data_IF_521745726048
#
_entry.id   IF_521745726048
#
_cell.length_a   1.000
_cell.length_b   1.000
_cell.length_c   1.000
_cell.angle_alpha   90.00
_cell.angle_beta   90.00
_cell.angle_gamma   90.00
#
_symmetry.space_group_name_H-M   'P 1'
#
loop_
_entity.id
_entity.type
_entity.pdbx_description
1 polymer ?
#
# COMPACT_ATOMS: atom_id res chain seq x y z
N UNK A 1 19.63 13.65 -3.64
CA UNK A 1 18.65 14.95 -3.07
C UNK A 1 17.80 14.37 -2.64
N UNK A 2 17.42 14.61 -1.61
CA UNK A 2 16.56 14.35 -0.55
C UNK A 2 15.25 15.04 -1.18
N UNK A 3 14.06 14.27 -0.81
CA UNK A 3 12.54 15.16 -1.36
C UNK A 3 12.32 15.68 -0.30
N UNK A 4 12.06 17.45 -0.49
CA UNK A 4 11.52 18.19 0.77
C UNK A 4 10.41 17.71 1.40
N UNK A 5 10.73 17.87 2.55
CA UNK A 5 9.02 17.45 3.77
C UNK A 5 8.82 18.41 4.20
N UNK A 6 7.32 18.06 4.10
CA UNK A 6 6.52 19.06 5.09
C UNK A 6 6.20 18.63 6.06
N UNK A 7 6.21 18.93 7.30
CA UNK A 7 6.07 18.69 8.89
C UNK A 7 5.88 19.49 9.85
N UNK A 8 6.28 21.06 9.31
CA UNK A 8 6.48 22.13 10.18
C UNK A 8 5.09 23.44 9.74
N UNK A 9 5.21 23.85 10.35
CA UNK A 9 4.39 25.57 10.44
C UNK A 9 4.50 26.05 9.25
N UNK A 10 6.42 26.28 9.38
CA UNK A 10 6.89 27.45 7.74
C UNK A 10 6.50 27.03 6.72
N UNK A 11 6.41 25.19 6.16
CA UNK A 11 5.90 24.44 5.50
C UNK A 11 4.80 24.80 4.57
N UNK A 12 3.66 25.85 5.23
CA UNK A 12 2.51 26.29 4.79
C UNK A 12 3.15 27.44 4.01
N UNK A 13 3.75 28.29 4.53
CA UNK A 13 4.37 29.15 3.86
C UNK A 13 4.69 28.52 2.42
N UNK A 14 5.30 27.92 2.12
CA UNK A 14 5.91 27.41 1.08
C UNK A 14 4.53 26.68 0.44
N UNK A 15 3.69 25.91 0.71
CA UNK A 15 2.30 25.81 -0.02
C UNK A 15 1.95 26.63 -0.44
N UNK A 16 1.48 27.36 0.33
CA UNK A 16 0.95 29.22 0.06
C UNK A 16 1.55 29.49 -1.44
N UNK A 17 3.31 29.94 -1.48
CA UNK A 17 3.92 30.27 -1.99
C UNK A 17 3.54 29.25 -3.85
N UNK A 18 3.83 27.53 -3.58
CA UNK A 18 3.48 26.58 -4.32
C UNK A 18 1.93 27.12 -5.31
N UNK A 19 1.47 27.59 -4.58
CA UNK A 19 0.03 27.70 -5.11
C UNK A 19 -0.08 29.17 -6.13
N UNK A 20 0.70 30.07 -5.86
CA UNK A 20 1.03 31.23 -6.43
C UNK A 20 1.62 30.99 -8.02
N UNK A 21 2.78 29.97 -8.05
CA UNK A 21 3.50 29.84 -9.21
C UNK A 21 2.62 29.27 -10.71
N UNK A 22 3.26 29.89 -11.43
CA UNK A 22 2.38 29.12 -12.82
C UNK A 22 2.93 27.69 -13.19
N UNK A 23 1.98 26.98 -13.76
CA UNK A 23 1.13 25.34 -13.65
C UNK A 23 2.60 25.13 -14.34
N UNK A 24 3.70 25.07 -14.68
CA UNK A 24 4.78 24.57 -15.66
C UNK A 24 5.88 24.31 -14.55
N UNK A 25 6.17 25.88 -13.86
CA UNK A 25 6.90 25.86 -12.64
C UNK A 25 6.71 25.17 -11.57
N UNK A 26 5.55 24.93 -11.15
CA UNK A 26 5.07 24.20 -9.77
C UNK A 26 4.95 22.85 -10.28
N UNK A 27 4.64 22.49 -11.24
CA UNK A 27 4.98 21.11 -11.92
C UNK A 27 6.85 20.49 -11.43
N UNK A 28 7.35 21.62 -11.91
CA UNK A 28 8.97 21.04 -11.60
C UNK A 28 9.46 20.89 -10.02
N UNK A 29 8.81 22.32 -9.46
CA UNK A 29 9.06 22.04 -7.83
C UNK A 29 8.47 20.70 -7.20
N UNK A 30 7.18 20.95 -7.61
CA UNK A 30 6.45 19.03 -7.36
C UNK A 30 7.29 17.91 -7.50
N UNK A 31 8.26 17.83 -8.34
CA UNK A 31 9.27 16.61 -8.29
C UNK A 31 9.92 16.42 -7.45
N UNK A 32 10.04 17.52 -6.98
CA UNK A 32 11.17 17.73 -5.71
C UNK A 32 10.95 17.40 -4.45
N UNK A 33 9.29 17.61 -4.51
CA UNK A 33 9.02 17.20 -3.19
C UNK A 33 8.13 15.83 -2.55
N UNK A 34 8.22 15.80 -1.87
CA UNK A 34 7.30 14.84 -1.34
C UNK A 34 5.77 14.95 -0.97
N UNK A 35 5.05 14.30 -2.55
CA UNK A 35 4.09 14.23 -2.26
C UNK A 35 3.13 13.56 -1.05
N UNK A 36 3.32 12.73 -0.70
CA UNK A 36 2.98 12.61 0.54
C UNK A 36 2.41 13.00 1.97
N UNK A 37 4.05 14.10 2.09
CA UNK A 37 3.61 14.81 3.32
C UNK A 37 3.38 16.23 3.02
N UNK A 38 3.33 16.38 1.55
CA UNK A 38 2.71 17.71 0.97
C UNK A 38 1.13 17.26 1.31
N UNK A 39 0.78 16.02 0.61
CA UNK A 39 -1.20 15.74 0.76
C UNK A 39 -1.69 15.90 2.33
N UNK A 40 -0.64 15.57 3.44
CA UNK A 40 -0.72 15.40 4.84
C UNK A 40 -1.16 17.01 5.16
N UNK A 41 0.07 17.67 4.81
CA UNK A 41 0.16 19.48 5.30
C UNK A 41 -1.35 19.85 4.64
N UNK A 42 -1.27 19.67 3.33
CA UNK A 42 -2.96 20.38 2.45
C UNK A 42 -4.22 19.90 3.09
N UNK A 43 -3.96 18.16 3.81
CA UNK A 43 -5.64 17.89 4.21
C UNK A 43 -5.40 18.75 5.52
N UNK A 44 -4.91 19.20 6.45
CA UNK A 44 -4.36 19.89 7.61
C UNK A 44 -5.35 21.25 7.06
N UNK A 45 -4.74 22.42 6.83
CA UNK A 45 -4.84 23.63 6.92
C UNK A 45 -5.69 24.30 5.37
N UNK A 46 -6.19 23.03 4.02
CA UNK A 46 -6.46 24.28 2.45
C UNK A 46 -7.51 22.84 2.51
N UNK A 47 -8.60 23.88 1.63
CA UNK A 47 -9.20 23.17 1.30
C UNK A 47 -9.08 21.96 -0.23
N UNK A 48 -9.49 21.51 -0.62
CA UNK A 48 -9.90 19.79 -1.52
C UNK A 48 -10.00 20.86 -3.04
N UNK A 49 -10.44 22.10 -3.19
CA UNK A 49 -10.12 22.67 -4.33
C UNK A 49 -8.89 23.32 -4.53
N UNK A 50 -8.03 23.46 -3.62
CA UNK A 50 -6.80 24.12 -3.55
C UNK A 50 -5.78 22.81 -3.42
N UNK A 51 -6.03 21.66 -3.38
CA UNK A 51 -5.68 20.44 -3.92
C UNK A 51 -5.55 19.82 -4.95
N UNK A 52 -6.43 20.31 -5.99
CA UNK A 52 -6.66 20.13 -7.18
C UNK A 52 -5.74 21.06 -7.67
N UNK A 53 -6.01 22.11 -6.88
CA UNK A 53 -5.02 23.56 -8.28
C UNK A 53 -3.97 22.87 -7.68
N UNK A 54 -3.37 22.86 -6.49
CA UNK A 54 -1.73 22.40 -6.59
C UNK A 54 -1.57 21.24 -7.70
N UNK A 55 -1.87 19.92 -7.69
CA UNK A 55 -1.76 19.11 -8.76
C UNK A 55 -2.37 18.94 -10.39
N UNK A 56 -2.72 20.45 -10.65
CA UNK A 56 -3.44 20.29 -11.74
C UNK A 56 -2.14 20.48 -12.81
N UNK A 57 -2.13 19.67 -13.62
CA UNK A 57 -1.87 19.96 -15.09
C UNK A 57 0.00 18.15 -14.74
N UNK A 58 -0.28 17.79 -14.04
CA UNK A 58 0.51 16.56 -13.62
C UNK A 58 -0.08 15.43 -14.02
N UNK A 59 0.70 14.14 -14.38
CA UNK A 59 -0.19 12.77 -15.05
C UNK A 59 -1.36 13.18 -14.25
N UNK A 60 -2.30 12.55 -15.38
CA UNK A 60 -3.24 11.91 -14.17
C UNK A 60 -3.78 10.94 -13.18
N UNK A 61 -2.63 10.12 -13.34
CA UNK A 61 -2.33 8.66 -12.38
C UNK A 61 -1.64 9.67 -11.10
N UNK A 62 -1.49 10.19 -11.08
CA UNK A 62 -0.47 11.18 -10.05
C UNK A 62 -1.40 12.08 -9.52
N UNK A 63 -2.10 13.02 -10.40
CA UNK A 63 -3.33 14.10 -9.67
C UNK A 63 -4.67 12.99 -9.22
N UNK A 64 -4.59 12.06 -9.77
CA UNK A 64 -5.54 11.12 -8.56
C UNK A 64 -5.23 10.74 -7.39
N UNK A 65 -4.48 9.62 -7.18
CA UNK A 65 -3.38 9.43 -6.05
C UNK A 65 -3.12 10.37 -4.98
N UNK A 66 -2.89 11.72 -5.50
CA UNK A 66 -3.00 12.62 -4.65
C UNK A 66 -4.10 13.51 -3.94
N UNK A 67 -5.06 13.23 -4.81
CA UNK A 67 -6.24 13.77 -4.27
C UNK A 67 -6.94 12.79 -3.36
N UNK A 68 -6.83 11.33 -4.10
CA UNK A 68 -6.99 10.58 -3.41
C UNK A 68 -6.65 10.50 -1.38
N UNK A 69 -5.24 10.89 -1.40
CA UNK A 69 -4.55 10.42 -0.16
C UNK A 69 -4.79 11.84 0.46
N UNK A 70 -5.40 12.86 0.05
CA UNK A 70 -5.54 14.15 0.87
C UNK A 70 -6.87 14.49 1.63
N UNK A 71 -7.48 13.36 0.86
CA UNK A 71 -9.15 12.53 1.14
C UNK A 71 -9.13 11.79 2.66
N UNK A 72 -8.37 10.95 2.36
CA UNK A 72 -7.85 9.68 3.34
C UNK A 72 -7.11 10.64 4.29
N UNK A 73 -6.35 11.65 4.27
CA UNK A 73 -5.97 12.66 5.14
C UNK A 73 -6.47 13.29 6.05
N UNK A 74 -7.23 14.05 5.32
CA UNK A 74 -8.46 14.83 5.91
C UNK A 74 -9.82 13.68 6.73
N UNK A 75 -10.01 12.60 6.51
CA UNK A 75 -10.75 11.69 7.24
C UNK A 75 -12.31 11.79 6.45
N UNK A 76 -12.45 11.83 4.94
CA UNK A 76 -13.10 11.88 3.98
C UNK A 76 -13.40 10.46 3.73
N UNK A 77 -12.15 10.10 2.84
CA UNK A 77 -12.17 8.73 2.67
C UNK A 77 -11.85 7.55 3.97
N UNK A 78 -11.86 6.03 4.36
CA UNK A 78 -11.16 5.67 5.12
C UNK A 78 -9.92 5.03 4.42
N UNK A 79 -8.98 4.74 5.60
CA UNK A 79 -7.46 4.74 5.27
C UNK A 79 -7.44 2.80 4.48
N UNK A 80 -7.04 2.42 3.14
CA UNK A 80 -7.35 0.83 2.99
C UNK A 80 -6.48 0.24 4.08
N UNK A 81 -7.56 -0.52 4.54
CA UNK A 81 -7.50 -1.36 5.44
C UNK A 81 -6.72 -2.80 4.66
N UNK A 82 -5.56 -2.96 4.71
CA UNK A 82 -4.70 -4.04 4.22
C UNK A 82 -5.64 -5.41 4.62
N UNK A 83 -5.85 -5.77 3.84
CA UNK A 83 -7.04 -7.53 3.77
C UNK A 83 -6.32 -8.04 4.31
N UNK A 84 -5.35 -8.15 5.22
CA UNK A 84 -4.58 -9.77 5.77
C UNK A 84 -5.11 -10.88 5.00
N UNK A 85 -4.88 -11.38 3.90
CA UNK A 85 -5.10 -12.54 3.46
C UNK A 85 -4.66 -13.28 4.37
N UNK A 86 -5.38 -14.19 5.36
CA UNK A 86 -4.36 -15.44 6.42
C UNK A 86 -4.30 -16.21 4.85
N UNK A 87 -3.36 -16.35 4.96
CA UNK A 87 -2.56 -17.37 4.09
C UNK A 87 -2.90 -18.75 5.19
N UNK A 88 -3.60 -19.24 4.98
CA UNK A 88 -4.05 -20.31 5.63
C UNK A 88 -3.28 -21.60 5.16
N UNK A 89 -2.17 -21.44 6.73
CA UNK A 89 -1.44 -22.71 6.61
C UNK A 89 -2.00 -23.77 6.35
N UNK A 90 -2.09 -24.81 5.05
CA UNK A 90 -2.20 -26.18 4.82
C UNK A 90 -1.15 -26.85 5.81
N UNK A 91 -2.03 -27.75 7.53
CA UNK A 91 -1.31 -28.24 8.26
C UNK A 91 -0.58 -29.40 6.96
N UNK A 92 0.78 -30.14 7.37
CA UNK A 92 1.19 -31.11 6.91
C UNK A 92 0.20 -32.00 6.86
N UNK A 93 -0.23 -32.82 6.19
CA UNK A 93 -0.76 -34.00 6.15
C UNK A 93 0.15 -35.09 6.12
N UNK A 94 0.45 -35.40 7.55
CA UNK A 94 1.24 -36.82 7.75
C UNK A 94 0.39 -38.20 7.17
N UNK A 95 -1.24 -38.06 7.18
CA UNK A 95 -1.73 -39.58 6.70
C UNK A 95 -1.15 -40.00 5.70
N UNK A 96 -0.79 -39.78 4.62
CA UNK A 96 -0.48 -40.38 3.47
C UNK A 96 1.26 -41.48 4.01
N UNK A 97 2.08 -40.85 4.50
CA UNK A 97 2.73 -42.02 5.15
C UNK A 97 3.08 -43.21 6.33
N UNK A 98 1.55 -42.76 7.02
CA UNK A 98 0.65 -43.84 7.84
C UNK A 98 0.21 -44.98 7.28
N UNK A 99 -0.81 -44.41 6.08
CA UNK A 99 -1.28 -45.71 5.41
C UNK A 99 -0.59 -46.42 4.73
N UNK A 100 0.88 -45.54 4.14
CA UNK A 100 1.91 -46.76 3.15
C UNK A 100 2.14 -47.72 4.36
N UNK A 101 2.68 -47.53 5.29
CA UNK A 101 3.34 -48.40 6.34
C UNK A 101 2.34 -49.30 6.81
N UNK A 102 1.43 -49.09 7.12
CA UNK A 102 0.06 -50.12 7.09
C UNK A 102 -0.08 -50.76 6.31
N UNK A 103 -0.38 -50.80 5.14
CA UNK A 103 -0.25 -51.51 4.24
C UNK A 103 0.71 -52.23 3.95
N UNK A 104 1.79 -52.26 4.24
CA UNK A 104 3.30 -52.99 3.99
C UNK A 104 3.12 -53.94 5.07
N UNK A 105 2.76 -53.34 6.52
CA UNK A 105 2.67 -54.06 6.83
C UNK A 105 1.79 -55.73 6.87
N UNK A 106 0.76 -55.12 6.38
CA UNK A 106 -0.47 -56.24 5.94
C UNK A 106 0.21 -57.01 4.60
N UNK A 107 1.15 -56.75 3.73
CA UNK A 107 1.52 -57.18 2.97
C UNK A 107 2.34 -58.55 3.00
N UNK A 108 3.32 -57.51 4.11
CA UNK A 108 4.23 -58.90 4.30
C UNK A 108 3.82 -59.58 5.03
N UNK A 109 2.49 -59.73 6.27
CA UNK A 109 2.06 -61.20 7.01
C UNK A 109 0.81 -61.94 6.00
N UNK A 110 1.02 -61.52 4.64
CA UNK A 110 0.03 -61.95 4.25
C UNK A 110 0.74 -62.93 2.96
N UNK A 111 2.47 -62.14 2.36
CA UNK A 111 3.33 -62.82 2.04
C UNK A 111 3.86 -63.91 2.75
N UNK A 112 3.75 -63.79 3.83
CA UNK A 112 4.77 -64.82 4.77
C UNK A 112 3.24 -65.96 5.12
N UNK A 113 2.25 -65.91 5.18
CA UNK A 113 1.20 -66.68 5.15
C UNK A 113 0.93 -67.36 3.69
N UNK A 114 1.38 -66.96 2.71
CA UNK A 114 1.57 -67.50 1.28
C UNK A 114 2.44 -68.33 1.18
N UNK A 115 3.44 -68.10 1.51
CA UNK A 115 4.89 -68.61 1.64
C UNK A 115 5.44 -69.86 2.84
N UNK A 116 4.57 -70.99 2.99
CA UNK A 116 5.28 -71.37 3.90
C UNK A 116 6.83 -71.71 3.58
#
# INVERSE_FOLDING_TARGET
>A
MGKREFKTELDYEIIDWLLTLPTDQRKKELHQCNMNSLARAMAQKYALADAKKMVNGMDKTMEAEFIKAVRIYKGDLPTPTKTRKKIMQTRPRYWPPVLASLILLLLIVFLDRLMP
#
